data_IF_351601361998
#
_entry.id   IF_351601361998
#
_cell.length_a   1.000
_cell.length_b   1.000
_cell.length_c   1.000
_cell.angle_alpha   90.00
_cell.angle_beta   90.00
_cell.angle_gamma   90.00
#
_symmetry.space_group_name_H-M   'P 1'
#
loop_
_entity.id
_entity.type
_entity.pdbx_description
1 polymer ?
#
# COMPACT_ATOMS: atom_id res chain seq x y z
N UNK A 1 4.93 8.52 7.90
CA UNK A 1 3.17 8.89 7.38
C UNK A 1 2.42 8.79 8.77
N UNK A 2 1.98 9.32 9.34
CA UNK A 2 1.03 9.37 10.10
C UNK A 2 -0.67 8.91 10.13
N UNK A 3 -1.13 8.30 10.35
CA UNK A 3 -2.59 7.71 9.94
C UNK A 3 -3.47 7.41 11.10
N UNK A 4 -4.13 8.18 11.29
CA UNK A 4 -5.21 8.08 12.76
C UNK A 4 -6.72 7.64 11.95
N UNK A 5 -6.81 6.21 12.38
CA UNK A 5 -7.90 4.97 12.57
C UNK A 5 -8.38 4.90 13.93
N UNK A 6 -9.95 5.00 13.56
CA UNK A 6 -10.61 5.06 14.70
C UNK A 6 -11.80 3.58 14.17
N UNK A 7 -12.35 2.77 15.18
CA UNK A 7 -12.51 1.66 14.70
C UNK A 7 -13.69 1.31 16.18
N UNK A 8 -15.03 0.80 15.51
CA UNK A 8 -15.99 0.55 16.34
C UNK A 8 -16.02 -0.57 16.90
N UNK A 9 -15.75 -0.47 18.63
CA UNK A 9 -16.05 -1.73 19.19
C UNK A 9 -17.66 -2.66 19.34
N UNK A 10 -17.97 -3.36 18.56
CA UNK A 10 -18.94 -4.54 18.74
C UNK A 10 -19.79 -4.15 20.09
N UNK A 11 -21.03 -4.46 20.45
CA UNK A 11 -21.63 -3.96 21.67
C UNK A 11 -21.42 -5.73 22.14
N UNK A 12 -21.57 -5.37 23.64
CA UNK A 12 -20.92 -6.56 24.83
C UNK A 12 -22.71 -6.46 24.58
N UNK A 13 -22.98 -8.43 24.04
CA UNK A 13 -24.23 -8.39 24.41
C UNK A 13 -24.81 -9.38 25.33
N UNK A 14 -25.80 -8.79 26.34
CA UNK A 14 -26.16 -9.41 27.12
C UNK A 14 -27.04 -10.65 26.83
N UNK A 15 -26.25 -12.02 27.64
CA UNK A 15 -27.09 -13.03 27.94
C UNK A 15 -26.98 -13.57 29.56
N UNK A 16 -27.52 -12.61 30.59
CA UNK A 16 -28.34 -12.89 31.34
C UNK A 16 -28.44 -11.52 32.19
N UNK A 17 -29.74 -11.34 32.86
CA UNK A 17 -30.45 -10.18 32.93
C UNK A 17 -29.56 -9.66 34.58
N UNK A 18 -29.01 -8.53 34.40
CA UNK A 18 -28.83 -7.56 35.27
C UNK A 18 -27.27 -8.27 36.32
N UNK A 19 -26.48 -8.20 36.03
CA UNK A 19 -25.42 -8.00 37.07
C UNK A 19 -24.72 -7.17 37.59
N UNK A 20 -24.77 -7.04 38.81
CA UNK A 20 -24.45 -6.00 39.67
C UNK A 20 -23.07 -5.83 40.25
N UNK A 21 -21.85 -5.37 39.77
CA UNK A 21 -20.70 -5.35 40.01
C UNK A 21 -20.10 -4.45 41.13
N UNK A 22 -20.32 -5.09 41.85
CA UNK A 22 -20.07 -4.26 43.46
C UNK A 22 -18.33 -4.45 43.72
N UNK A 23 -17.64 -3.53 43.63
CA UNK A 23 -15.90 -3.18 43.99
C UNK A 23 -15.76 -4.21 45.00
N UNK A 24 -14.74 -4.68 45.19
CA UNK A 24 -13.78 -5.13 46.48
C UNK A 24 -12.47 -4.97 45.57
N UNK A 25 -11.88 -4.04 45.04
CA UNK A 25 -10.37 -3.82 44.64
C UNK A 25 -10.64 -4.28 43.28
N UNK A 26 -11.20 -3.84 42.24
CA UNK A 26 -11.14 -3.99 40.72
C UNK A 26 -8.84 -2.88 40.76
N UNK A 27 -8.18 -4.00 40.56
CA UNK A 27 -6.95 -3.25 40.21
C UNK A 27 -6.55 -3.25 39.02
N UNK A 28 -6.91 -1.79 38.10
CA UNK A 28 -6.79 -1.94 36.83
C UNK A 28 -5.78 -2.05 35.73
N UNK A 29 -4.73 -2.65 36.91
CA UNK A 29 -3.82 -3.37 36.33
C UNK A 29 -3.98 -4.69 35.07
N UNK A 30 -5.08 -5.19 34.87
CA UNK A 30 -5.28 -6.26 33.99
C UNK A 30 -6.39 -5.45 32.55
N UNK A 31 -6.38 -4.20 32.60
CA UNK A 31 -6.27 -3.59 31.27
C UNK A 31 -4.56 -3.56 30.51
N UNK A 32 -4.42 -4.41 30.79
CA UNK A 32 -2.83 -4.49 29.88
C UNK A 32 -3.04 -4.51 28.64
N UNK A 33 -2.19 -3.07 27.90
CA UNK A 33 -2.56 -3.03 26.45
C UNK A 33 -1.85 -4.73 25.87
N UNK A 34 -2.34 -5.66 25.30
CA UNK A 34 -2.46 -6.40 24.95
C UNK A 34 -1.83 -5.94 23.00
N UNK A 35 -0.65 -5.46 23.38
CA UNK A 35 -0.49 -4.76 21.92
C UNK A 35 0.62 -5.51 21.80
N UNK A 36 0.79 -6.77 21.47
CA UNK A 36 2.09 -7.54 20.79
C UNK A 36 2.13 -6.77 19.64
N UNK A 37 3.04 -5.69 19.37
CA UNK A 37 3.78 -4.67 18.35
C UNK A 37 4.67 -5.39 17.81
N UNK A 38 5.08 -6.47 17.38
CA UNK A 38 6.80 -6.27 15.98
C UNK A 38 6.61 -5.02 15.10
N UNK A 39 7.15 -3.65 15.65
CA UNK A 39 7.60 -2.65 14.83
C UNK A 39 6.71 -1.42 14.72
N UNK A 40 5.68 -1.44 15.95
CA UNK A 40 4.57 -0.46 15.45
C UNK A 40 5.21 0.67 16.90
N UNK A 41 4.51 1.94 17.44
CA UNK A 41 4.96 2.85 17.82
C UNK A 41 3.70 3.11 18.22
N UNK A 42 3.21 3.16 19.16
CA UNK A 42 1.22 3.32 19.70
C UNK A 42 1.57 4.56 20.58
N UNK A 43 0.81 5.71 19.95
CA UNK A 43 0.78 7.19 20.87
C UNK A 43 -0.87 7.69 21.89
N UNK A 44 -0.99 7.04 22.64
CA UNK A 44 -2.36 7.12 23.38
C UNK A 44 -3.50 6.78 22.80
N UNK A 45 -3.62 6.24 24.19
CA UNK A 45 -5.30 5.40 24.51
C UNK A 45 -6.17 6.63 24.83
N UNK A 46 -6.56 7.37 24.24
CA UNK A 46 -8.05 8.23 24.80
C UNK A 46 -9.10 7.98 25.27
N UNK A 47 -9.53 7.40 26.68
CA UNK A 47 -10.68 7.28 27.18
C UNK A 47 -11.25 8.26 28.21
N UNK A 48 -11.10 9.49 27.61
CA UNK A 48 -11.74 10.41 27.71
C UNK A 48 -13.36 10.84 28.20
N UNK A 49 -13.36 11.05 29.45
CA UNK A 49 -14.51 11.07 29.83
C UNK A 49 -15.48 9.97 30.35
N UNK A 50 -15.01 9.12 30.92
CA UNK A 50 -15.43 7.81 31.56
C UNK A 50 -14.81 7.69 33.10
N UNK A 51 -15.32 7.90 33.98
CA UNK A 51 -14.30 7.43 35.51
C UNK A 51 -15.16 5.68 35.98
N UNK A 52 -13.46 5.49 35.44
CA UNK A 52 -13.33 4.00 35.26
C UNK A 52 -12.80 3.62 36.92
N UNK A 53 -12.84 4.41 37.80
CA UNK A 53 -12.32 4.30 39.15
C UNK A 53 -13.70 3.82 40.00
N UNK A 54 -15.05 4.01 39.83
CA UNK A 54 -15.88 4.49 40.52
C UNK A 54 -16.74 2.72 40.29
N UNK A 55 -16.91 1.65 39.36
CA UNK A 55 -17.27 1.05 39.37
C UNK A 55 -18.41 0.80 38.46
N UNK A 56 -18.40 0.54 37.21
CA UNK A 56 -19.17 0.45 36.14
C UNK A 56 -20.51 -0.28 35.73
N UNK A 57 -21.82 -0.24 36.08
CA UNK A 57 -22.81 -1.20 35.95
C UNK A 57 -23.19 -0.98 34.90
N UNK A 58 -23.12 -2.14 34.28
CA UNK A 58 -23.77 -2.14 32.99
C UNK A 58 -24.82 -2.79 32.55
N UNK A 59 -26.04 -2.58 32.73
CA UNK A 59 -27.44 -2.72 32.21
C UNK A 59 -28.12 -3.30 31.07
N UNK A 60 -27.16 -2.93 29.74
CA UNK A 60 -27.81 -2.61 28.86
C UNK A 60 -26.81 -2.57 27.83
N UNK A 61 -27.03 -2.77 26.46
CA UNK A 61 -26.30 -2.90 25.22
C UNK A 61 -25.15 -1.64 25.69
N UNK A 62 -23.75 -1.26 25.30
CA UNK A 62 -23.15 -0.37 25.57
C UNK A 62 -21.92 -0.73 24.34
N UNK A 63 -21.74 0.09 23.92
CA UNK A 63 -20.31 0.90 22.82
C UNK A 63 -19.72 1.29 23.25
N UNK A 64 -18.29 1.75 22.94
CA UNK A 64 -17.17 2.42 22.89
C UNK A 64 -16.43 2.60 21.46
N UNK A 65 -16.13 3.40 21.59
CA UNK A 65 -15.26 4.14 20.39
C UNK A 65 -14.19 4.32 21.06
N UNK A 66 -13.03 3.47 20.17
CA UNK A 66 -11.80 3.61 20.37
C UNK A 66 -10.76 3.85 18.94
N UNK A 67 -9.97 4.86 19.53
CA UNK A 67 -9.12 5.39 18.45
C UNK A 67 -7.74 4.95 18.92
N UNK A 68 -6.71 5.01 17.72
CA UNK A 68 -5.41 4.10 18.26
C UNK A 68 -4.57 5.56 17.35
N UNK A 69 -4.19 6.25 17.15
CA UNK A 69 -2.99 6.45 16.49
C UNK A 69 -1.68 5.86 16.11
N UNK A 70 -1.04 5.41 15.03
CA UNK A 70 -0.11 4.55 14.53
C UNK A 70 0.96 4.98 13.39
N UNK A 71 1.53 5.18 13.35
CA UNK A 71 2.68 5.63 13.32
C UNK A 71 3.78 4.77 12.06
N UNK A 72 4.22 4.70 10.83
CA UNK A 72 5.59 3.53 10.66
C UNK A 72 4.91 2.52 10.29
N UNK A 73 3.52 1.91 9.68
CA UNK A 73 2.68 1.07 9.41
C UNK A 73 3.47 0.31 8.03
N UNK A 74 3.50 -1.19 8.13
CA UNK A 74 4.33 -2.06 7.10
C UNK A 74 2.85 -2.36 6.66
N UNK A 75 3.14 -2.88 4.97
CA UNK A 75 1.75 -3.66 4.77
C UNK A 75 1.45 -5.28 5.29
N UNK A 76 0.26 -5.36 5.66
CA UNK A 76 -0.43 -5.99 6.55
C UNK A 76 -0.46 -5.46 7.87
N UNK A 77 0.13 -4.98 8.45
CA UNK A 77 -0.19 -4.56 10.11
C UNK A 77 -1.48 -4.69 10.06
N UNK A 78 -1.86 -5.05 11.80
CA UNK A 78 -2.80 -4.96 11.94
C UNK A 78 -3.08 -4.47 13.18
N UNK A 79 -3.71 -4.13 13.71
CA UNK A 79 -4.15 -3.62 15.22
C UNK A 79 -5.65 -4.22 15.13
N UNK A 80 -6.00 -5.14 16.68
CA UNK A 80 -6.55 -5.91 17.36
C UNK A 80 -6.93 -5.14 18.63
N UNK A 81 -8.31 -4.63 18.97
CA UNK A 81 -8.56 -4.38 20.22
C UNK A 81 -9.31 -5.53 20.80
N UNK A 82 -8.89 -5.77 21.86
CA UNK A 82 -9.17 -6.60 22.58
C UNK A 82 -10.40 -5.71 24.14
N UNK A 83 -11.07 -6.21 24.25
CA UNK A 83 -12.20 -5.86 25.42
C UNK A 83 -12.53 -7.23 25.84
N UNK A 84 -11.98 -7.10 27.54
CA UNK A 84 -12.09 -7.89 28.30
C UNK A 84 -13.13 -7.23 29.87
N UNK A 85 -14.57 -8.37 30.44
CA UNK A 85 -14.89 -7.52 30.93
C UNK A 85 -14.98 -9.22 32.38
N UNK A 86 -14.26 -9.16 33.64
CA UNK A 86 -14.04 -10.30 34.29
C UNK A 86 -14.68 -9.37 35.76
N UNK A 87 -15.57 -10.76 35.99
CA UNK A 87 -16.22 -10.32 37.27
C UNK A 87 -15.32 -11.05 38.46
N UNK A 88 -15.12 -10.37 39.74
CA UNK A 88 -14.59 -10.99 40.52
C UNK A 88 -15.66 -11.92 41.28
N UNK A 89 -15.01 -13.11 41.38
CA UNK A 89 -16.43 -14.13 42.36
C UNK A 89 -16.44 -13.93 43.91
N UNK A 90 -17.25 -12.94 44.30
CA UNK A 90 -17.90 -12.70 45.55
C UNK A 90 -18.85 -12.51 45.31
N UNK A 91 -19.30 -13.31 45.30
CA UNK A 91 -21.04 -13.51 45.64
C UNK A 91 -21.06 -14.66 47.19
N UNK A 92 -20.85 -14.26 48.49
CA UNK A 92 -20.46 -15.06 49.88
C UNK A 92 -21.86 -15.27 50.40
N UNK A 93 -22.46 -16.21 50.03
CA UNK A 93 -23.87 -16.28 50.85
C UNK A 93 -23.43 -17.33 52.00
N UNK A 94 -23.31 -16.62 52.82
CA UNK A 94 -23.73 -16.96 54.46
C UNK A 94 -24.43 -17.61 55.03
N UNK A 95 -25.16 -19.05 55.05
CA UNK A 95 -26.39 -19.29 55.61
C UNK A 95 -26.17 -20.14 57.15
N UNK A 96 -26.88 -19.72 57.35
CA UNK A 96 -26.76 -20.28 58.99
C UNK A 96 -26.48 -21.89 59.00
N UNK A 97 -25.79 -21.98 59.49
CA UNK A 97 -25.63 -23.85 59.69
C UNK A 97 -25.67 -24.02 61.23
N UNK A 98 -26.99 -23.69 61.82
CA UNK A 98 -26.99 -24.35 63.17
C UNK A 98 -26.48 -23.33 64.06
N UNK A 99 -26.20 -24.17 65.02
CA UNK A 99 -25.59 -22.87 66.48
C UNK A 99 -24.95 -23.78 67.32
N UNK A 100 -23.45 -22.84 68.18
CA UNK A 100 -22.76 -23.74 69.06
C UNK A 100 -23.29 -23.80 70.28
N UNK A 101 -23.04 -24.85 70.79
CA UNK A 101 -23.04 -24.95 72.28
C UNK A 101 -23.62 -23.90 73.35
N UNK A 102 -23.35 -22.85 73.11
CA UNK A 102 -23.96 -21.23 73.62
C UNK A 102 -25.05 -20.84 73.17
N UNK A 103 -25.51 -21.38 71.69
CA UNK A 103 -26.59 -20.61 71.27
C UNK A 103 -26.48 -19.81 70.22
N UNK A 104 -25.12 -19.74 69.53
CA UNK A 104 -24.74 -18.43 68.51
C UNK A 104 -24.42 -19.19 67.18
N UNK A 105 -25.25 -18.65 66.19
CA UNK A 105 -25.82 -18.99 64.95
C UNK A 105 -24.27 -19.47 64.50
N UNK A 106 -23.99 -20.41 64.12
CA UNK A 106 -22.50 -20.74 63.11
C UNK A 106 -23.30 -20.51 61.29
N UNK A 107 -22.18 -20.36 60.64
CA UNK A 107 -22.63 -19.93 59.40
C UNK A 107 -22.15 -20.79 58.08
N UNK A 108 -22.25 -21.49 57.08
CA UNK A 108 -21.67 -22.13 55.75
C UNK A 108 -21.48 -20.87 54.79
N UNK A 109 -20.08 -20.86 54.21
CA UNK A 109 -19.97 -19.87 53.11
C UNK A 109 -20.51 -20.68 52.24
N UNK A 110 -21.46 -20.44 51.70
CA UNK A 110 -21.58 -21.30 49.78
C UNK A 110 -20.83 -20.44 48.98
N UNK A 111 -19.64 -20.73 48.24
CA UNK A 111 -19.62 -20.13 47.15
C UNK A 111 -20.24 -19.86 46.02
N UNK A 112 -20.98 -18.78 45.63
CA UNK A 112 -22.02 -19.46 44.17
C UNK A 112 -21.57 -18.78 42.97
N UNK A 113 -21.85 -19.40 41.52
CA UNK A 113 -21.78 -18.96 40.12
C UNK A 113 -20.00 -18.55 39.84
N UNK A 114 -20.01 -18.79 38.51
CA UNK A 114 -18.53 -18.80 37.95
C UNK A 114 -18.14 -17.54 37.44
N UNK A 115 -16.96 -17.26 37.09
CA UNK A 115 -16.42 -15.99 37.30
C UNK A 115 -16.98 -15.77 35.32
N UNK A 116 -17.93 -14.49 35.62
CA UNK A 116 -17.99 -13.65 34.02
C UNK A 116 -17.17 -13.67 33.33
N UNK A 117 -16.28 -14.26 32.50
CA UNK A 117 -15.49 -13.76 31.41
C UNK A 117 -16.61 -13.18 29.98
N UNK A 118 -16.71 -12.08 29.60
CA UNK A 118 -16.91 -11.46 28.77
C UNK A 118 -15.69 -11.12 27.98
N UNK A 119 -15.84 -11.63 26.42
CA UNK A 119 -14.62 -10.55 25.59
C UNK A 119 -15.20 -10.46 24.07
N UNK A 120 -14.95 -9.24 24.05
CA UNK A 120 -15.22 -9.03 22.66
C UNK A 120 -13.92 -8.34 21.98
N UNK A 121 -13.82 -8.45 20.70
CA UNK A 121 -12.70 -7.86 19.84
C UNK A 121 -13.26 -7.35 18.76
N UNK A 122 -12.50 -6.36 18.01
CA UNK A 122 -11.94 -6.15 16.90
C UNK A 122 -10.87 -5.71 16.20
N UNK A 123 -10.71 -6.08 14.59
CA UNK A 123 -9.37 -6.37 14.11
C UNK A 123 -9.75 -5.69 12.97
N UNK A 124 -8.59 -4.82 13.39
CA UNK A 124 -8.61 -3.81 11.64
C UNK A 124 -7.06 -3.88 11.30
N UNK A 125 -6.99 -4.29 10.02
CA UNK A 125 -5.47 -5.25 9.40
C UNK A 125 -5.84 -3.46 8.26
N UNK A 126 -4.71 -3.01 8.80
CA UNK A 126 -4.32 -2.03 7.50
C UNK A 126 -3.66 -2.83 6.18
N UNK A 127 -4.24 -2.34 5.02
CA UNK A 127 -3.91 -2.24 3.60
C UNK A 127 -3.44 -0.75 3.25
N UNK A 128 -2.49 -0.84 2.47
CA UNK A 128 -1.21 0.45 2.58
C UNK A 128 -2.89 1.09 1.52
N UNK A 129 -4.69 0.60 0.58
CA UNK A 129 -4.87 0.66 0.02
C UNK A 129 -5.57 2.06 0.09
N UNK A 130 -6.07 2.58 1.62
CA UNK A 130 -7.18 3.38 2.05
C UNK A 130 -6.65 4.83 1.49
N UNK A 131 -5.14 5.06 1.38
CA UNK A 131 -5.19 6.42 0.82
C UNK A 131 -3.38 6.29 -0.29
N UNK A 132 -3.95 5.25 -0.97
CA UNK A 132 -3.40 4.99 -1.90
C UNK A 132 -3.87 5.37 -3.72
N UNK A 133 -2.91 6.66 -4.27
CA UNK A 133 -3.82 7.62 -4.62
C UNK A 133 -4.05 6.40 -6.44
N UNK A 134 -3.55 5.23 -6.60
CA UNK A 134 -3.70 4.40 -8.06
C UNK A 134 -4.58 3.31 -7.93
N UNK A 135 -5.64 3.48 -7.54
CA UNK A 135 -6.64 2.29 -7.80
C UNK A 135 -6.00 0.72 -8.77
N UNK A 136 -5.69 1.32 -10.13
CA UNK A 136 -5.16 0.01 -10.23
C UNK A 136 -4.15 -0.45 -10.27
N UNK A 137 -3.30 -2.00 -10.21
CA UNK A 137 -1.96 -2.42 -10.56
C UNK A 137 -1.40 -2.01 -11.53
N UNK A 138 -0.63 -1.13 -11.24
CA UNK A 138 0.77 -0.72 -12.83
C UNK A 138 1.74 -2.04 -12.38
N UNK A 139 2.45 -2.13 -13.76
CA UNK A 139 3.50 -2.56 -13.60
C UNK A 139 4.62 -2.57 -14.79
N UNK A 140 6.03 -1.92 -14.45
CA UNK A 140 7.34 -1.21 -15.37
C UNK A 140 8.21 -2.13 -15.23
N UNK A 141 8.88 -1.83 -16.48
CA UNK A 141 10.41 -2.28 -15.92
C UNK A 141 11.48 -1.46 -16.55
N UNK A 142 12.62 -1.44 -16.11
CA UNK A 142 13.74 -1.02 -16.59
C UNK A 142 14.48 -1.10 -17.76
N UNK A 143 15.19 -0.15 -18.63
CA UNK A 143 15.83 -0.83 -19.54
C UNK A 143 16.91 -1.71 -19.29
N UNK A 144 16.98 -1.74 -18.25
CA UNK A 144 18.30 -2.99 -17.74
C UNK A 144 17.50 -4.06 -17.58
N UNK A 145 16.59 -4.31 -16.89
CA UNK A 145 15.14 -5.32 -16.74
C UNK A 145 15.02 -6.06 -18.64
N UNK A 146 14.69 -5.23 -19.59
CA UNK A 146 14.49 -5.86 -20.91
C UNK A 146 15.99 -5.99 -21.89
N UNK A 147 17.05 -5.52 -21.06
CA UNK A 147 18.27 -5.51 -21.60
C UNK A 147 18.97 -7.28 -20.92
N UNK A 148 18.60 -7.73 -20.19
CA UNK A 148 19.16 -9.02 -19.05
C UNK A 148 19.08 -10.26 -20.10
N UNK A 149 19.85 -10.85 -20.19
CA UNK A 149 19.65 -12.56 -21.20
C UNK A 149 18.30 -12.86 -19.67
N UNK A 150 17.49 -14.16 -20.31
CA UNK A 150 16.47 -14.51 -20.06
C UNK A 150 16.96 -15.82 -18.85
N UNK A 151 17.10 -15.79 -17.61
CA UNK A 151 17.16 -16.18 -16.25
C UNK A 151 15.48 -16.43 -15.66
N UNK A 152 15.50 -17.05 -14.92
CA UNK A 152 14.28 -17.65 -14.01
C UNK A 152 13.18 -17.07 -13.83
N UNK A 153 12.81 -15.23 -14.46
CA UNK A 153 11.97 -14.91 -14.09
C UNK A 153 12.11 -13.27 -14.93
N UNK A 154 13.34 -13.13 -15.29
CA UNK A 154 13.57 -11.59 -16.22
C UNK A 154 12.44 -11.11 -16.96
N UNK A 155 12.98 -9.61 -16.93
CA UNK A 155 11.65 -9.16 -18.26
C UNK A 155 11.85 -9.24 -19.53
N UNK A 156 13.46 -9.75 -19.56
CA UNK A 156 13.56 -10.06 -21.07
C UNK A 156 12.67 -11.49 -21.67
N UNK A 157 12.35 -12.45 -20.99
CA UNK A 157 11.72 -13.13 -20.99
C UNK A 157 9.96 -12.97 -21.18
N UNK A 158 9.84 -12.16 -20.09
CA UNK A 158 8.63 -11.37 -20.71
C UNK A 158 7.96 -10.85 -21.65
N UNK A 159 8.67 -10.05 -22.35
CA UNK A 159 9.19 -9.42 -23.40
C UNK A 159 8.75 -10.63 -24.55
N UNK A 160 9.67 -11.70 -24.96
CA UNK A 160 9.42 -12.76 -25.68
C UNK A 160 8.36 -13.42 -25.53
N UNK A 161 7.46 -13.69 -23.93
CA UNK A 161 6.39 -14.08 -24.16
C UNK A 161 5.30 -13.17 -24.41
N UNK A 162 5.43 -11.78 -24.58
CA UNK A 162 4.50 -11.05 -24.55
C UNK A 162 3.95 -10.28 -25.80
N UNK A 163 5.55 -9.81 -26.51
CA UNK A 163 5.49 -9.30 -27.15
C UNK A 163 5.29 -9.61 -28.98
N UNK A 164 4.61 -8.97 -29.73
CA UNK A 164 4.53 -9.67 -31.10
C UNK A 164 4.55 -8.72 -31.98
N UNK A 165 5.25 -8.63 -32.84
CA UNK A 165 5.65 -7.35 -34.04
C UNK A 165 6.51 -6.94 -33.82
N UNK A 166 6.79 -5.50 -34.37
CA UNK A 166 8.00 -4.59 -34.62
C UNK A 166 7.86 -3.59 -33.29
N UNK A 167 8.72 -3.13 -32.68
CA UNK A 167 8.85 -1.97 -31.73
C UNK A 167 9.25 -0.52 -32.77
N UNK A 168 9.16 0.33 -33.28
CA UNK A 168 9.68 1.57 -33.60
C UNK A 168 9.55 2.48 -32.62
N UNK A 169 10.94 3.19 -32.69
CA UNK A 169 10.96 4.51 -32.24
C UNK A 169 11.45 5.50 -32.68
N UNK A 170 11.12 6.87 -32.83
CA UNK A 170 11.80 7.80 -33.74
C UNK A 170 10.54 8.32 -34.32
N UNK A 171 10.55 9.10 -35.07
CA UNK A 171 9.00 9.50 -35.59
C UNK A 171 9.06 9.78 -37.36
N UNK A 172 8.25 9.65 -37.85
CA UNK A 172 8.07 9.45 -39.68
C UNK A 172 8.97 10.14 -40.33
N UNK A 173 8.76 11.47 -39.74
CA UNK A 173 9.42 12.47 -40.86
C UNK A 173 10.79 12.73 -40.20
N UNK A 174 11.19 12.28 -39.32
CA UNK A 174 13.06 12.47 -39.23
C UNK A 174 13.23 10.75 -39.25
N UNK A 175 14.37 10.28 -37.94
CA UNK A 175 15.11 8.88 -37.92
C UNK A 175 14.15 8.00 -37.25
N UNK A 176 14.41 7.01 -37.27
CA UNK A 176 13.82 5.63 -36.34
C UNK A 176 14.64 4.64 -35.93
N UNK A 177 14.67 4.04 -35.31
CA UNK A 177 15.06 2.63 -34.88
C UNK A 177 14.07 1.80 -34.84
N UNK A 178 14.06 0.33 -35.56
CA UNK A 178 13.21 -0.36 -35.69
C UNK A 178 13.64 -1.76 -35.32
N UNK A 179 12.75 -2.30 -34.00
CA UNK A 179 13.06 -3.83 -33.36
C UNK A 179 12.34 -4.67 -33.83
N UNK A 180 12.43 -5.85 -33.93
CA UNK A 180 12.41 -7.17 -35.11
C UNK A 180 11.79 -7.89 -33.84
N UNK A 181 12.43 -8.13 -32.90
CA UNK A 181 12.60 -9.33 -31.94
C UNK A 181 13.00 -9.20 -30.73
N UNK A 182 12.87 -9.77 -29.64
CA UNK A 182 12.84 -9.67 -27.99
C UNK A 182 14.69 -9.83 -28.18
N UNK A 183 15.44 -10.40 -29.07
CA UNK A 183 16.97 -10.37 -29.12
C UNK A 183 17.51 -9.33 -29.48
N UNK A 184 17.27 -8.32 -30.71
CA UNK A 184 17.02 -7.48 -30.53
C UNK A 184 17.40 -5.79 -29.67
N UNK A 185 16.07 -6.12 -29.05
CA UNK A 185 15.49 -5.30 -27.74
C UNK A 185 16.65 -5.81 -27.01
N UNK A 186 16.97 -7.05 -26.18
CA UNK A 186 18.44 -7.36 -25.34
C UNK A 186 19.88 -6.95 -25.80
N UNK A 187 19.92 -6.87 -27.12
CA UNK A 187 21.33 -6.82 -28.19
C UNK A 187 21.30 -4.96 -27.93
N UNK A 188 20.51 -4.03 -27.79
CA UNK A 188 20.30 -2.80 -27.32
C UNK A 188 20.52 -2.10 -26.49
N UNK A 189 19.62 -2.90 -25.55
CA UNK A 189 19.59 -2.19 -24.29
C UNK A 189 20.77 -3.09 -22.75
N UNK A 190 21.21 -2.48 -22.06
CA UNK A 190 20.90 -0.94 -21.98
C UNK A 190 21.62 -0.34 -22.30
N UNK A 191 21.07 1.06 -23.04
CA UNK A 191 21.81 2.05 -23.59
C UNK A 191 22.63 2.83 -22.80
N UNK A 192 23.92 2.84 -23.05
CA UNK A 192 24.99 4.20 -22.58
C UNK A 192 25.20 5.35 -23.04
N UNK A 193 25.63 6.19 -22.56
CA UNK A 193 26.33 7.59 -23.21
C UNK A 193 25.41 8.36 -23.19
N UNK A 194 25.81 9.53 -23.78
CA UNK A 194 25.13 11.11 -23.49
C UNK A 194 23.64 10.96 -24.15
N UNK A 195 22.76 11.50 -23.62
CA UNK A 195 21.25 11.68 -24.04
C UNK A 195 21.38 12.40 -25.24
N UNK A 196 20.89 12.20 -26.11
CA UNK A 196 20.84 12.73 -27.59
C UNK A 196 20.01 12.49 -28.89
N UNK A 197 19.50 13.10 -29.79
CA UNK A 197 18.67 12.76 -31.13
C UNK A 197 19.45 11.46 -31.64
N UNK A 198 18.68 10.74 -32.39
CA UNK A 198 18.89 10.00 -33.56
C UNK A 198 19.73 10.81 -34.80
N UNK A 199 20.97 10.22 -35.40
CA UNK A 199 21.83 11.29 -36.47
C UNK A 199 21.40 9.87 -37.94
N UNK A 200 21.05 9.08 -37.85
CA UNK A 200 20.39 8.46 -38.51
C UNK A 200 19.62 7.26 -38.35
N UNK A 201 18.50 6.47 -39.31
CA UNK A 201 17.64 5.11 -38.89
C UNK A 201 18.44 4.53 -39.30
N UNK A 202 18.17 2.70 -37.93
CA UNK A 202 18.43 1.56 -38.66
C UNK A 202 17.07 0.41 -38.09
N UNK A 203 17.45 -0.67 -38.16
CA UNK A 203 17.11 -1.32 -37.54
C UNK A 203 17.83 -2.72 -37.48
N UNK A 204 17.08 -3.33 -35.72
CA UNK A 204 17.70 -4.10 -34.90
C UNK A 204 19.41 -3.53 -34.58
N UNK A 205 19.60 -1.91 -34.16
CA UNK A 205 20.49 -1.90 -34.11
C UNK A 205 21.17 -1.92 -32.58
N UNK A 206 22.66 -2.32 -32.40
CA UNK A 206 23.25 -2.86 -31.28
C UNK A 206 23.75 -0.92 -30.32
N UNK A 207 23.58 0.17 -30.87
CA UNK A 207 23.67 1.56 -30.15
C UNK A 207 23.23 2.64 -31.09
N UNK A 208 23.08 3.45 -31.03
CA UNK A 208 22.66 4.24 -31.40
C UNK A 208 23.26 5.75 -31.07
N UNK A 209 23.45 7.00 -31.67
CA UNK A 209 23.92 8.42 -31.34
C UNK A 209 22.62 9.44 -30.33
N UNK A 210 21.71 8.74 -30.06
CA UNK A 210 20.86 8.85 -28.95
C UNK A 210 21.55 8.73 -27.42
N UNK A 211 21.94 7.84 -27.30
CA UNK A 211 22.50 7.19 -26.32
C UNK A 211 21.45 7.05 -25.20
N UNK A 212 21.66 6.73 -24.26
CA UNK A 212 20.55 6.69 -23.05
C UNK A 212 19.27 7.02 -23.35
N UNK A 213 19.17 7.74 -23.80
CA UNK A 213 17.94 8.72 -24.35
C UNK A 213 16.69 7.46 -25.20
N UNK A 214 18.09 6.94 -26.49
CA UNK A 214 17.13 5.98 -27.19
C UNK A 214 17.13 4.84 -26.32
N UNK A 215 17.67 4.44 -24.96
CA UNK A 215 17.30 3.33 -24.36
C UNK A 215 16.49 3.23 -23.52
N UNK A 216 15.95 4.47 -22.77
CA UNK A 216 14.99 4.80 -22.34
C UNK A 216 13.57 4.85 -23.39
N UNK A 217 13.63 5.49 -24.45
CA UNK A 217 12.23 5.91 -25.04
C UNK A 217 12.07 4.24 -25.63
N UNK A 218 12.69 3.39 -25.76
CA UNK A 218 12.41 2.18 -26.00
C UNK A 218 12.10 1.55 -24.85
N UNK A 219 12.62 1.08 -23.76
CA UNK A 219 11.99 0.90 -22.72
C UNK A 219 10.61 1.41 -22.47
N UNK A 220 10.33 2.77 -22.42
CA UNK A 220 9.21 3.24 -21.87
C UNK A 220 7.72 2.70 -23.50
N UNK A 221 8.13 2.97 -24.62
CA UNK A 221 7.53 2.61 -25.80
C UNK A 221 7.00 1.37 -25.27
N UNK A 222 7.85 -0.16 -24.90
CA UNK A 222 7.58 -1.15 -24.62
C UNK A 222 7.20 -1.33 -23.04
N UNK A 223 6.88 -0.58 -22.79
CA UNK A 223 6.02 -0.79 -20.90
C UNK A 223 5.02 -0.06 -20.98
N UNK A 224 4.16 1.06 -22.63
CA UNK A 224 3.00 0.99 -22.86
C UNK A 224 2.62 0.27 -23.59
N UNK A 225 3.14 0.00 -25.03
CA UNK A 225 2.75 -1.11 -25.73
C UNK A 225 2.43 -2.35 -25.01
N UNK A 226 2.87 -3.05 -24.15
CA UNK A 226 2.39 -4.24 -23.85
C UNK A 226 1.61 -4.19 -22.09
N UNK A 227 1.33 -2.61 -21.87
CA UNK A 227 0.42 -2.36 -20.86
C UNK A 227 -1.17 -3.03 -21.31
N UNK A 228 -1.93 -3.87 -20.56
CA UNK A 228 -3.20 -4.97 -21.05
C UNK A 228 -2.75 -6.61 -21.76
N UNK A 229 -1.57 -6.40 -21.95
CA UNK A 229 -1.15 -7.69 -22.50
C UNK A 229 -1.27 -9.12 -21.64
N UNK A 230 -1.58 -9.18 -20.30
CA UNK A 230 -1.88 -9.99 -19.50
C UNK A 230 -1.79 -9.37 -17.88
N UNK A 231 -1.60 -10.55 -16.69
CA UNK A 231 -1.31 -10.20 -15.47
C UNK A 231 -0.07 -9.33 -15.41
N UNK A 232 0.81 -9.81 -15.87
CA UNK A 232 2.33 -9.51 -15.88
C UNK A 232 2.32 -8.02 -16.51
N UNK A 233 1.72 -7.39 -17.50
CA UNK A 233 1.45 -6.23 -18.20
C UNK A 233 -0.16 -5.87 -17.62
N UNK A 234 -0.45 -5.39 -16.63
CA UNK A 234 -1.96 -5.10 -16.28
C UNK A 234 -2.12 -3.44 -17.31
N UNK A 235 -3.24 -3.28 -17.52
CA UNK A 235 -3.67 -2.28 -18.34
C UNK A 235 -3.58 -0.82 -17.88
N UNK A 236 -3.34 0.28 -18.56
CA UNK A 236 -4.05 1.71 -18.21
C UNK A 236 -2.53 2.49 -18.33
N UNK A 237 -1.38 1.31 -17.83
CA UNK A 237 -0.20 2.58 -17.85
C UNK A 237 -0.02 3.52 -18.44
N UNK A 238 -0.11 3.70 -19.87
CA UNK A 238 -0.37 4.80 -21.22
C UNK A 238 -0.97 5.78 -20.60
N UNK A 239 -2.27 5.45 -20.07
CA UNK A 239 -3.66 6.47 -19.68
C UNK A 239 -3.16 7.16 -18.29
N UNK A 240 -2.01 6.54 -17.44
CA UNK A 240 -1.28 8.27 -16.51
C UNK A 240 -1.31 9.00 -16.87
N UNK A 241 -1.41 10.13 -15.91
CA UNK A 241 -1.65 11.50 -16.60
C UNK A 241 -0.51 12.48 -15.66
N UNK A 242 0.35 12.86 -16.23
CA UNK A 242 1.72 13.42 -15.66
C UNK A 242 1.23 15.14 -15.28
N UNK A 243 2.04 15.31 -13.81
CA UNK A 243 1.51 16.09 -13.41
C UNK A 243 2.49 17.50 -12.41
N UNK A 244 2.47 18.00 -11.77
CA UNK A 244 3.62 18.81 -11.51
C UNK A 244 4.73 18.81 -11.73
N UNK A 245 5.41 18.48 -12.72
CA UNK A 245 6.27 18.60 -14.09
C UNK A 245 7.05 20.10 -14.52
N UNK A 246 6.28 19.95 -16.00
CA UNK A 246 6.18 21.06 -16.60
C UNK A 246 5.12 22.03 -16.77
N UNK A 247 4.65 22.86 -16.86
CA UNK A 247 3.48 23.27 -18.04
C UNK A 247 3.02 23.22 -18.96
N UNK A 248 4.51 22.36 -19.61
CA UNK A 248 4.33 22.12 -21.35
C UNK A 248 3.43 20.40 -21.08
N UNK A 249 4.15 19.68 -20.16
CA UNK A 249 3.89 18.23 -19.77
C UNK A 249 3.08 18.16 -19.27
N UNK A 250 2.24 18.54 -17.92
CA UNK A 250 1.41 18.92 -17.14
C UNK A 250 -0.25 18.51 -18.22
N UNK A 251 -0.90 17.39 -17.49
CA UNK A 251 -2.42 16.97 -18.13
C UNK A 251 -1.82 16.24 -19.35
N UNK A 252 -0.61 15.66 -19.92
CA UNK A 252 -0.43 14.78 -21.14
C UNK A 252 -0.66 13.27 -20.28
N UNK A 253 -0.98 12.37 -20.90
CA UNK A 253 -1.01 10.91 -20.38
C UNK A 253 0.65 10.42 -20.69
N UNK A 254 0.97 9.09 -20.51
CA UNK A 254 2.46 8.52 -20.66
C UNK A 254 2.36 7.95 -21.70
N UNK A 255 1.17 7.84 -22.47
CA UNK A 255 1.19 7.78 -24.18
C UNK A 255 1.51 9.18 -24.93
N UNK A 256 1.22 10.20 -24.66
CA UNK A 256 1.08 11.35 -25.65
C UNK A 256 2.75 11.74 -24.87
N UNK A 257 3.17 11.31 -23.92
CA UNK A 257 4.71 11.79 -23.47
C UNK A 257 5.27 10.92 -24.53
N UNK A 258 5.43 9.57 -24.46
CA UNK A 258 6.09 8.16 -25.29
C UNK A 258 6.38 9.42 -26.73
N UNK A 259 4.90 9.84 -26.96
CA UNK A 259 4.91 10.78 -28.64
C UNK A 259 5.52 11.39 -29.28
N UNK A 260 5.57 12.10 -27.55
CA UNK A 260 6.56 13.64 -27.85
C UNK A 260 8.10 13.01 -27.38
N UNK A 261 8.39 12.42 -27.08
CA UNK A 261 9.97 11.76 -26.74
C UNK A 261 10.42 11.09 -28.02
N UNK A 262 9.81 10.12 -28.91
CA UNK A 262 10.02 10.02 -30.27
C UNK A 262 10.31 11.21 -31.19
N UNK A 263 8.95 12.04 -31.09
CA UNK A 263 9.66 13.43 -31.88
C UNK A 263 10.88 13.96 -31.57
N UNK A 264 10.98 14.19 -29.96
CA UNK A 264 12.79 14.29 -29.45
C UNK A 264 13.56 13.59 -30.24
N UNK A 265 13.96 12.42 -29.67
CA UNK A 265 14.46 10.94 -30.86
C UNK A 265 14.65 12.02 -32.24
N UNK A 266 13.72 11.50 -32.92
CA UNK A 266 13.81 12.09 -34.12
C UNK A 266 14.77 13.82 -34.50
N UNK A 267 15.09 14.60 -33.90
CA UNK A 267 15.65 15.23 -34.06
C UNK A 267 14.41 16.75 -34.29
N UNK A 268 13.18 16.18 -33.71
CA UNK A 268 11.93 17.00 -34.06
C UNK A 268 12.12 18.45 -32.69
N UNK A 269 11.29 19.18 -32.85
CA UNK A 269 11.57 20.56 -31.85
C UNK A 269 10.28 19.80 -30.55
N UNK A 270 11.45 20.42 -29.40
CA UNK A 270 10.24 20.31 -28.25
C UNK A 270 10.04 21.45 -27.59
N UNK A 271 8.30 21.09 -27.14
CA UNK A 271 7.74 22.35 -26.28
C UNK A 271 8.55 23.18 -25.21
N UNK A 272 8.19 24.17 -24.92
CA UNK A 272 8.93 25.11 -23.82
C UNK A 272 10.15 25.51 -24.14
N UNK A 273 10.78 24.97 -22.67
CA UNK A 273 12.36 24.90 -22.47
C UNK A 273 12.77 23.87 -22.26
N UNK A 274 12.20 22.75 -22.67
CA UNK A 274 12.56 21.20 -22.50
C UNK A 274 13.59 21.04 -23.31
N UNK A 275 14.48 19.84 -22.16
CA UNK A 275 15.99 19.69 -23.49
C UNK A 275 15.62 17.77 -23.36
N UNK A 276 16.35 17.47 -24.44
CA UNK A 276 16.33 15.92 -24.41
C UNK A 276 17.31 15.40 -23.36
N UNK A 277 17.56 16.10 -22.30
CA UNK A 277 18.37 15.58 -21.12
C UNK A 277 17.40 15.31 -19.70
N UNK A 278 16.29 16.63 -20.03
CA UNK A 278 15.14 16.20 -19.38
C UNK A 278 13.99 15.43 -19.48
N UNK A 279 13.47 15.39 -21.06
CA UNK A 279 12.84 14.16 -21.29
C UNK A 279 13.62 12.87 -21.06
N UNK A 280 15.16 12.46 -20.67
CA UNK A 280 15.47 11.46 -21.00
C UNK A 280 15.23 11.14 -19.03
N UNK A 281 15.18 12.01 -18.29
CA UNK A 281 15.22 11.93 -16.53
C UNK A 281 13.52 11.97 -16.54
N UNK A 282 12.67 12.01 -17.16
CA UNK A 282 11.41 11.88 -17.17
C UNK A 282 10.99 10.46 -17.49
N UNK A 283 11.61 9.97 -19.14
CA UNK A 283 11.33 8.62 -19.62
C UNK A 283 11.76 7.65 -18.44
N UNK A 284 13.19 7.54 -17.87
CA UNK A 284 13.65 6.96 -16.77
C UNK A 284 13.01 6.79 -15.63
N UNK A 285 12.06 7.72 -15.14
CA UNK A 285 11.43 7.80 -14.09
C UNK A 285 10.12 7.64 -13.94
N UNK A 286 9.44 7.65 -15.58
CA UNK A 286 8.61 6.29 -15.99
C UNK A 286 8.67 5.11 -15.98
N UNK A 287 9.82 4.97 -16.43
CA UNK A 287 10.10 3.53 -16.62
C UNK A 287 10.19 2.88 -15.15
N UNK A 288 10.76 3.33 -14.09
CA UNK A 288 10.65 3.29 -12.67
C UNK A 288 8.92 3.45 -11.66
N UNK A 289 8.11 4.08 -12.34
CA UNK A 289 7.42 4.27 -11.69
C UNK A 289 6.53 3.13 -10.77
N UNK A 290 6.58 2.68 -11.06
CA UNK A 290 5.92 0.71 -11.35
C UNK A 290 7.03 -0.43 -11.34
N UNK A 291 7.99 -0.15 -10.88
CA UNK A 291 9.20 -1.14 -11.32
C UNK A 291 8.74 -2.51 -10.67
N UNK A 292 8.69 -3.65 -11.44
CA UNK A 292 8.25 -5.42 -11.45
C UNK A 292 7.43 -5.26 -10.84
N UNK A 293 6.13 -4.22 -10.63
CA UNK A 293 4.69 -4.50 -9.72
C UNK A 293 4.89 -4.07 -8.64
N UNK A 294 5.80 -3.60 -7.97
CA UNK A 294 6.15 -2.50 -6.90
C UNK A 294 4.97 -1.33 -6.51
N UNK A 295 4.98 -0.57 -5.49
CA UNK A 295 4.26 0.20 -5.56
C UNK A 295 4.63 1.34 -6.05
N UNK A 296 3.55 2.47 -6.73
CA UNK A 296 4.51 3.51 -7.43
C UNK A 296 5.52 4.46 -6.34
N UNK A 297 6.69 4.59 -7.27
CA UNK A 297 7.67 5.00 -6.53
C UNK A 297 7.22 6.58 -5.83
N UNK A 298 8.07 7.67 -5.34
CA UNK A 298 7.67 8.10 -4.12
C UNK A 298 7.87 9.42 -5.90
N UNK A 299 8.34 9.58 -6.74
CA UNK A 299 8.38 10.23 -7.74
C UNK A 299 6.78 9.99 -8.52
N UNK A 300 6.77 8.87 -8.93
CA UNK A 300 5.06 8.61 -9.19
C UNK A 300 4.01 8.94 -8.45
N UNK A 301 4.10 8.83 -7.06
CA UNK A 301 2.71 9.51 -6.36
C UNK A 301 3.31 11.38 -6.24
N UNK A 302 4.33 11.28 -6.59
CA UNK A 302 4.64 12.96 -7.02
C UNK A 302 4.07 13.92 -8.33
N UNK A 303 3.99 13.19 -9.00
CA UNK A 303 3.86 13.03 -10.75
C UNK A 303 2.84 12.95 -11.41
N UNK A 304 1.96 11.52 -11.08
CA UNK A 304 1.46 10.84 -11.68
C UNK A 304 -0.07 10.89 -11.15
N UNK A 305 -0.84 10.68 -12.04
CA UNK A 305 -2.77 10.72 -10.95
C UNK A 305 -3.03 9.60 -12.13
N UNK A 306 -4.07 9.04 -11.78
CA UNK A 306 -4.92 8.23 -12.73
C UNK A 306 -6.08 9.47 -13.43
N UNK A 307 -6.20 8.94 -14.63
CA UNK A 307 -7.76 9.35 -15.18
C UNK A 307 -8.62 10.15 -14.58
N UNK A 308 -8.61 11.66 -14.66
CA UNK A 308 -9.65 12.25 -14.31
C UNK A 308 -9.85 12.24 -12.50
N UNK A 309 -8.62 12.22 -11.84
CA UNK A 309 -8.83 12.16 -10.00
C UNK A 309 -7.91 13.62 -10.28
#
# INVERSE_FOLDING_TARGET
>A
MAGRSSAKVPSLVARNASVALTDGALDPTGLTTGLTSSGLTVVGADFAGYDLDGGVSISESTSFEVAVEVANITDGASVTNLVSLTGDPALVLSVPDGSDELGNPLYIDLELVPQLHLTANATHVFSVEDDYPFHAAYRTYSQGGYGQDAGTNEPGQLLSAYWSGDVVIGHADGYTLTFTSPAAVRAFLPAGGKAGALSASATDPTSSSAGVFGGQVLTLSLNVQLSGAGAEFPAGFGDLVLRDLDASLDGLSVAEFVDLANIALSGGALPGSLSIADLNGIADALNHAFHEGALASDWALAHLSEPGA
#
